data_IF_168099285222
#
_entry.id   IF_168099285222
#
_cell.length_a   1.000
_cell.length_b   1.000
_cell.length_c   1.000
_cell.angle_alpha   90.00
_cell.angle_beta   90.00
_cell.angle_gamma   90.00
#
_symmetry.space_group_name_H-M   'P 1'
#
loop_
_entity.id
_entity.type
_entity.pdbx_description
1 polymer ?
#
# COMPACT_ATOMS: atom_id res chain seq x y z
N UNK A 1 0.08 4.01 -42.79
CA UNK A 1 1.66 3.86 -42.20
C UNK A 1 1.31 4.83 -40.77
N UNK A 2 1.39 5.97 -41.54
CA UNK A 2 1.89 7.44 -40.19
C UNK A 2 0.93 7.08 -39.13
N UNK A 3 -0.59 6.96 -39.15
CA UNK A 3 -1.91 6.77 -38.33
C UNK A 3 -1.32 5.69 -37.07
N UNK A 4 -1.27 4.49 -38.24
CA UNK A 4 -1.18 3.23 -37.07
C UNK A 4 -0.27 3.63 -36.43
N UNK A 5 0.84 4.23 -36.81
CA UNK A 5 2.15 4.28 -35.50
C UNK A 5 2.14 4.98 -34.31
N UNK A 6 0.98 6.08 -35.09
CA UNK A 6 0.72 7.38 -34.06
C UNK A 6 -0.58 6.79 -32.97
N UNK A 7 -1.22 5.81 -33.28
CA UNK A 7 -2.16 4.95 -32.49
C UNK A 7 -1.66 4.56 -31.57
N UNK A 8 -1.09 3.59 -31.80
CA UNK A 8 0.38 2.45 -31.36
C UNK A 8 1.19 3.29 -29.98
N UNK A 9 1.62 4.51 -30.78
CA UNK A 9 2.58 5.33 -30.05
C UNK A 9 1.69 6.04 -28.70
N UNK A 10 0.42 6.35 -28.96
CA UNK A 10 -0.17 7.08 -28.19
C UNK A 10 -0.55 6.01 -26.92
N UNK A 11 -1.34 4.59 -27.34
CA UNK A 11 -1.07 3.67 -26.44
C UNK A 11 -0.55 3.11 -25.18
N UNK A 12 0.76 3.04 -25.81
CA UNK A 12 1.72 3.10 -25.15
C UNK A 12 2.26 4.01 -24.64
N UNK A 13 2.19 5.08 -24.34
CA UNK A 13 2.37 6.64 -24.02
C UNK A 13 1.93 6.24 -22.62
N UNK A 14 0.28 6.17 -22.70
CA UNK A 14 -0.55 6.04 -21.93
C UNK A 14 -0.39 4.79 -20.79
N UNK A 15 -0.09 3.79 -21.57
CA UNK A 15 0.75 2.87 -20.97
C UNK A 15 1.71 2.63 -20.04
N UNK A 16 2.54 3.56 -20.59
CA UNK A 16 3.41 3.70 -19.86
C UNK A 16 3.43 4.58 -18.60
N UNK A 17 2.87 5.93 -18.71
CA UNK A 17 2.23 7.01 -17.72
C UNK A 17 1.39 5.74 -16.35
N UNK A 18 0.63 4.73 -17.13
CA UNK A 18 -0.41 3.69 -15.91
C UNK A 18 1.07 3.20 -15.27
N UNK A 19 1.75 2.74 -16.03
CA UNK A 19 2.93 1.67 -15.07
C UNK A 19 3.62 2.44 -14.42
N UNK A 20 4.15 3.65 -14.84
CA UNK A 20 4.62 5.02 -13.70
C UNK A 20 3.54 5.23 -12.56
N UNK A 21 2.40 5.37 -12.36
CA UNK A 21 1.72 5.68 -11.58
C UNK A 21 1.50 4.07 -10.94
N UNK A 22 1.34 3.14 -11.09
CA UNK A 22 1.42 1.96 -10.44
C UNK A 22 2.95 1.44 -9.82
N UNK A 23 3.70 2.32 -10.14
CA UNK A 23 5.39 1.69 -9.70
C UNK A 23 5.34 2.62 -8.32
N UNK A 24 4.80 4.09 -8.53
CA UNK A 24 4.83 5.05 -7.58
C UNK A 24 3.49 4.60 -6.34
N UNK A 25 2.84 3.36 -6.76
CA UNK A 25 2.03 3.21 -5.91
C UNK A 25 2.47 2.30 -5.03
N UNK A 26 3.27 1.38 -5.17
CA UNK A 26 4.06 0.42 -4.87
C UNK A 26 4.99 0.58 -4.10
N UNK A 27 5.81 1.88 -4.74
CA UNK A 27 6.78 2.67 -3.52
C UNK A 27 6.05 3.41 -2.36
N UNK A 28 4.80 3.77 -2.17
CA UNK A 28 4.12 4.22 -1.40
C UNK A 28 3.55 3.10 -0.52
N UNK A 29 3.34 1.54 -1.01
CA UNK A 29 3.21 0.34 -0.32
C UNK A 29 4.51 0.30 0.63
N UNK A 30 6.21 0.23 0.35
CA UNK A 30 6.51 0.23 0.99
C UNK A 30 7.41 0.94 2.10
N UNK A 31 6.78 2.66 1.83
CA UNK A 31 6.53 3.45 3.22
C UNK A 31 5.77 3.06 3.96
N UNK A 32 4.23 2.74 3.77
CA UNK A 32 3.43 2.81 4.93
C UNK A 32 3.61 1.54 5.68
N UNK A 33 4.47 0.21 4.78
CA UNK A 33 5.27 -0.80 5.69
C UNK A 33 5.94 -0.30 7.01
N UNK A 34 7.15 0.62 6.17
CA UNK A 34 7.83 0.84 6.99
C UNK A 34 7.46 2.14 8.65
N UNK A 35 6.42 2.49 8.00
CA UNK A 35 5.94 3.28 9.36
C UNK A 35 5.08 2.72 10.24
N UNK A 36 4.83 1.38 9.47
CA UNK A 36 3.77 0.20 10.37
C UNK A 36 5.11 -0.65 11.23
N UNK A 37 6.05 -0.59 10.87
CA UNK A 37 7.38 -1.52 11.81
C UNK A 37 7.73 -0.38 12.83
N UNK A 38 7.80 0.98 12.54
CA UNK A 38 7.89 2.15 13.39
C UNK A 38 7.11 2.37 14.94
N UNK A 39 5.87 2.42 13.80
CA UNK A 39 4.45 2.19 14.74
C UNK A 39 4.51 1.05 15.95
N UNK A 40 4.98 -0.14 15.54
CA UNK A 40 4.52 -1.67 16.43
C UNK A 40 5.91 -1.19 17.12
N UNK A 41 7.10 -0.60 16.68
CA UNK A 41 8.57 -0.56 17.54
C UNK A 41 8.22 0.89 18.60
N UNK A 42 7.07 1.81 18.25
CA UNK A 42 7.15 2.69 19.60
C UNK A 42 6.26 2.21 20.64
N UNK A 43 5.20 1.68 19.68
CA UNK A 43 4.39 0.51 20.95
C UNK A 43 5.05 -0.59 21.88
N UNK A 44 5.75 -1.18 21.52
CA UNK A 44 6.60 -2.24 21.99
C UNK A 44 7.56 -0.89 23.79
N UNK A 45 8.00 0.23 22.68
CA UNK A 45 8.73 0.78 23.52
C UNK A 45 8.04 1.87 24.92
N UNK A 46 7.43 2.29 24.40
CA UNK A 46 6.09 2.57 25.25
C UNK A 46 5.70 1.43 26.70
N UNK A 47 5.77 0.29 26.08
CA UNK A 47 5.41 -1.14 27.16
C UNK A 47 6.38 -1.41 27.95
N UNK A 48 7.55 -0.94 27.55
CA UNK A 48 8.57 -1.54 28.19
C UNK A 48 9.08 -0.37 28.92
N UNK A 49 8.78 0.79 28.90
CA UNK A 49 9.21 2.26 29.31
C UNK A 49 7.85 2.15 30.78
N UNK A 50 6.67 1.66 30.44
CA UNK A 50 5.76 1.39 31.41
C UNK A 50 6.01 0.42 32.65
N UNK A 51 6.28 -0.81 32.16
CA UNK A 51 6.85 -1.69 32.69
C UNK A 51 7.74 -1.38 33.32
N UNK A 52 8.76 -0.76 32.99
CA UNK A 52 10.30 -0.26 33.98
C UNK A 52 9.65 0.75 35.05
N UNK A 53 8.63 1.50 34.52
CA UNK A 53 8.77 2.65 35.66
C UNK A 53 7.82 2.00 36.85
N UNK A 54 7.19 1.02 36.59
CA UNK A 54 6.25 0.28 37.64
C UNK A 54 7.43 -0.08 38.38
N UNK A 55 8.60 -0.94 37.61
CA UNK A 55 9.24 -1.82 38.71
C UNK A 55 10.36 -0.97 39.32
N UNK A 56 10.74 0.28 38.66
CA UNK A 56 11.00 1.25 39.76
C UNK A 56 10.31 1.83 40.99
N UNK A 57 9.02 2.35 40.43
CA UNK A 57 8.29 2.64 41.23
C UNK A 57 8.10 1.82 42.46
N UNK A 58 8.27 0.41 42.15
CA UNK A 58 7.84 -0.78 43.44
C UNK A 58 8.78 -1.04 44.03
N UNK A 59 10.38 -0.80 43.68
CA UNK A 59 11.65 -0.97 43.90
C UNK A 59 11.88 0.15 45.15
N UNK A 60 11.35 1.64 44.91
CA UNK A 60 11.46 2.65 45.37
C UNK A 60 10.39 3.07 46.77
N UNK A 61 9.13 2.33 46.48
CA UNK A 61 8.24 2.00 47.57
C UNK A 61 8.53 1.76 48.51
N UNK A 62 9.11 0.16 48.63
CA UNK A 62 9.39 -0.46 50.03
C UNK A 62 8.16 -0.78 50.60
N UNK A 63 7.06 -0.03 50.20
CA UNK A 63 5.58 -0.86 50.28
C UNK A 63 5.81 -2.10 49.73
N UNK A 64 4.85 -3.09 50.51
CA UNK A 64 4.02 -4.08 49.35
C UNK A 64 3.33 -4.14 49.32
N UNK A 65 2.69 -3.24 47.75
CA UNK A 65 1.67 -3.05 46.75
C UNK A 65 1.99 -4.60 45.96
N UNK A 66 2.61 -5.59 46.29
CA UNK A 66 2.78 -6.73 45.29
C UNK A 66 1.48 -7.52 45.53
N UNK A 67 0.40 -7.41 46.59
CA UNK A 67 -0.90 -8.09 46.68
C UNK A 67 -1.75 -7.44 45.83
N UNK A 68 -1.75 -8.16 44.78
CA UNK A 68 -2.65 -7.77 43.46
C UNK A 68 -2.46 -7.02 42.58
N UNK A 69 -2.49 -6.01 42.78
CA UNK A 69 -2.20 -4.44 42.08
C UNK A 69 -1.92 -4.23 41.06
N UNK A 70 0.07 -4.52 41.67
CA UNK A 70 0.52 -4.45 40.23
C UNK A 70 0.87 -5.33 39.66
N UNK A 71 0.16 -6.24 39.51
CA UNK A 71 0.08 -7.41 38.53
C UNK A 71 -0.85 -7.43 37.83
N UNK A 72 -2.12 -6.48 38.22
CA UNK A 72 -3.13 -6.19 37.54
C UNK A 72 -2.98 -5.22 35.89
N UNK A 73 -1.67 -3.98 36.70
CA UNK A 73 -1.76 -3.08 36.17
C UNK A 73 -0.74 -3.69 35.06
N UNK A 74 0.25 -4.35 35.39
CA UNK A 74 1.26 -4.89 34.57
C UNK A 74 0.17 -5.85 33.35
N UNK A 75 -0.69 -6.47 34.19
CA UNK A 75 -1.84 -7.06 32.64
C UNK A 75 -2.73 -6.54 32.12
N UNK A 76 -2.75 -5.06 32.50
CA UNK A 76 -3.47 -3.97 31.87
C UNK A 76 -2.58 -3.54 30.59
N UNK A 77 -1.56 -3.55 31.12
CA UNK A 77 0.12 -2.69 30.16
C UNK A 77 0.03 -3.74 28.91
N UNK A 78 -0.19 -5.02 29.21
CA UNK A 78 0.05 -5.91 28.14
C UNK A 78 -1.25 -5.96 27.19
N UNK A 79 -2.18 -5.88 28.18
CA UNK A 79 -3.61 -5.79 26.96
C UNK A 79 -3.78 -4.86 26.09
N UNK A 80 -3.41 -4.03 26.86
CA UNK A 80 -3.15 -2.71 26.19
C UNK A 80 -2.30 -2.75 24.79
N UNK A 81 -1.20 -2.55 25.16
CA UNK A 81 -0.29 -2.99 24.14
C UNK A 81 -0.66 -3.71 22.99
N UNK A 82 -1.18 -5.08 22.98
CA UNK A 82 -1.78 -6.24 22.06
C UNK A 82 -2.84 -5.64 21.38
N UNK A 83 -3.76 -4.49 22.22
CA UNK A 83 -4.78 -4.16 21.35
C UNK A 83 -4.78 -3.30 20.29
N UNK A 84 -3.27 -2.08 21.04
CA UNK A 84 -2.66 -0.96 19.75
C UNK A 84 -1.80 -1.77 18.93
N UNK A 85 -1.24 -2.92 18.97
CA UNK A 85 -0.73 -3.87 17.88
C UNK A 85 -1.40 -4.32 16.85
N UNK A 86 -2.36 -4.65 17.71
CA UNK A 86 -3.48 -5.61 16.67
C UNK A 86 -4.18 -4.69 15.39
N UNK A 87 -4.62 -3.47 16.38
CA UNK A 87 -5.33 -2.48 15.39
C UNK A 87 -4.45 -1.82 14.42
N UNK A 88 -3.01 -1.30 15.12
CA UNK A 88 -1.68 -1.04 14.15
C UNK A 88 -1.60 -1.79 12.85
N UNK A 89 -1.73 -3.41 13.03
CA UNK A 89 -1.58 -4.35 12.22
C UNK A 89 -2.54 -4.38 11.42
N UNK A 90 -4.12 -4.40 12.07
CA UNK A 90 -4.90 -4.03 10.95
C UNK A 90 -5.39 -2.88 10.41
N UNK A 91 -4.91 -2.10 10.57
CA UNK A 91 -5.30 -0.52 10.42
C UNK A 91 -4.12 -0.56 8.72
N UNK A 92 -2.69 -0.97 8.96
CA UNK A 92 -1.74 -0.95 8.08
C UNK A 92 -1.79 -2.00 6.74
N UNK A 93 -2.52 -3.42 7.15
CA UNK A 93 -3.19 -4.42 5.96
C UNK A 93 -4.23 -3.61 5.02
N UNK A 94 -4.87 -2.92 5.85
CA UNK A 94 -5.91 -2.36 4.91
C UNK A 94 -5.61 -1.60 3.93
N UNK A 95 -4.52 -0.54 4.75
CA UNK A 95 -4.13 0.59 3.76
C UNK A 95 -3.45 -0.21 2.49
N UNK A 96 -2.27 -1.43 2.78
CA UNK A 96 -1.41 -1.66 2.53
C UNK A 96 -2.47 -2.19 1.07
N UNK A 97 -3.31 -2.88 1.55
CA UNK A 97 -4.53 -3.64 0.56
C UNK A 97 -5.03 -2.52 -0.61
N UNK A 98 -5.14 -1.69 0.17
CA UNK A 98 -5.76 -0.48 -0.83
C UNK A 98 -4.72 0.14 -2.03
N UNK A 99 -3.92 0.37 -1.31
CA UNK A 99 -2.32 0.50 -2.32
C UNK A 99 -2.64 -0.26 -3.06
N UNK A 100 -2.51 -2.02 -3.15
CA UNK A 100 -2.02 -2.95 -3.71
C UNK A 100 -3.10 -2.65 -4.79
N UNK A 101 -4.15 -2.86 -4.18
CA UNK A 101 -5.25 -2.52 -5.51
C UNK A 101 -5.55 -1.54 -6.59
N UNK A 102 -4.89 -0.57 -6.04
CA UNK A 102 -4.60 1.10 -6.95
C UNK A 102 -3.67 0.32 -8.44
N UNK A 103 -2.30 -0.18 -7.39
CA UNK A 103 -1.50 -0.29 -8.14
C UNK A 103 -1.70 -1.57 -9.44
N UNK A 104 -2.75 -2.56 -8.91
CA UNK A 104 -3.24 -3.66 -9.85
C UNK A 104 -4.14 -3.30 -10.70
N UNK A 105 -5.14 -1.84 -10.27
CA UNK A 105 -5.94 -1.46 -11.10
C UNK A 105 -5.29 -0.29 -12.60
N UNK A 106 -4.04 0.25 -11.96
CA UNK A 106 -3.11 0.92 -13.31
C UNK A 106 -2.87 0.16 -14.13
N UNK A 107 -2.54 -1.28 -13.54
CA UNK A 107 -1.12 -2.27 -14.29
C UNK A 107 -3.02 -2.38 -15.18
N UNK A 108 -4.24 -3.01 -15.14
CA UNK A 108 -5.00 -3.24 -15.85
C UNK A 108 -5.05 -2.60 -16.37
N UNK A 109 -5.44 -0.75 -16.41
CA UNK A 109 -5.55 0.39 -17.68
C UNK A 109 -4.10 0.00 -18.28
N UNK A 110 -3.19 -0.01 -18.20
CA UNK A 110 -2.10 -0.08 -18.73
C UNK A 110 -2.25 -1.12 -19.98
N UNK A 111 -2.47 -2.04 -19.36
CA UNK A 111 -2.80 -3.35 -20.46
C UNK A 111 -3.97 -2.78 -21.33
N UNK A 112 -4.72 -2.28 -21.19
CA UNK A 112 -6.17 -2.20 -21.78
C UNK A 112 -5.77 -0.95 -22.64
N UNK A 113 -4.83 -0.14 -22.29
CA UNK A 113 -4.23 0.77 -23.34
C UNK A 113 -3.41 0.41 -24.27
N UNK A 114 -2.90 -0.54 -23.85
CA UNK A 114 -1.24 -1.24 -24.93
C UNK A 114 -3.20 -1.96 -25.88
N UNK A 115 -3.67 -2.72 -25.20
CA UNK A 115 -4.61 -2.85 -26.42
C UNK A 115 -5.44 -2.58 -27.46
N UNK A 116 -5.56 -1.66 -26.50
CA UNK A 116 -6.81 -0.54 -27.34
C UNK A 116 -6.30 0.45 -28.50
N UNK A 117 -4.81 0.82 -28.37
CA UNK A 117 -3.92 1.51 -28.97
C UNK A 117 -3.53 0.17 -30.13
N UNK A 118 -3.45 -0.88 -30.02
CA UNK A 118 -3.11 -1.82 -31.16
C UNK A 118 -4.45 -2.19 -32.10
N UNK A 119 -5.68 -2.00 -30.87
CA UNK A 119 -7.15 -2.28 -31.35
C UNK A 119 -7.38 -1.39 -32.58
N UNK A 120 -6.89 -0.30 -32.44
CA UNK A 120 -7.32 1.11 -32.86
C UNK A 120 -6.98 1.27 -34.20
N UNK A 121 -5.07 1.00 -33.70
CA UNK A 121 -4.31 1.00 -34.90
C UNK A 121 -4.60 0.35 -35.86
N UNK A 122 -5.11 -0.90 -35.94
CA UNK A 122 -5.82 -2.37 -36.90
C UNK A 122 -7.01 -2.35 -37.71
N UNK A 123 -8.05 -1.25 -36.47
CA UNK A 123 -9.75 -1.16 -37.16
C UNK A 123 -8.91 0.19 -38.31
N UNK A 124 -8.19 1.21 -37.81
CA UNK A 124 -8.19 2.78 -38.35
C UNK A 124 -6.98 2.13 -39.55
N UNK A 125 -6.47 1.04 -39.63
CA UNK A 125 -5.34 0.89 -40.92
C UNK A 125 -5.98 -0.37 -41.69
N UNK A 126 -7.32 -0.96 -41.11
CA UNK A 126 -8.32 -1.64 -42.21
C UNK A 126 -8.95 -0.51 -42.96
N UNK A 127 -9.90 0.32 -42.52
CA UNK A 127 -10.36 1.12 -42.84
C UNK A 127 -9.91 2.39 -44.16
N UNK A 128 -8.80 2.89 -43.77
CA UNK A 128 -7.90 3.37 -44.40
C UNK A 128 -7.66 2.01 -45.77
N UNK A 129 -7.22 1.10 -46.03
CA UNK A 129 -6.91 0.07 -47.12
C UNK A 129 -8.17 -0.01 -48.02
N UNK A 130 -9.58 -0.09 -47.12
CA UNK A 130 -10.63 -0.28 -47.67
C UNK A 130 -11.08 0.43 -48.54
N UNK A 131 -11.27 1.96 -47.96
CA UNK A 131 -11.55 3.17 -48.49
C UNK A 131 -10.56 3.38 -49.54
N UNK A 132 -9.56 3.14 -49.74
CA UNK A 132 -8.47 3.35 -50.90
C UNK A 132 -8.81 2.50 -51.85
N UNK A 133 -9.33 1.00 -51.68
CA UNK A 133 -9.59 -0.09 -52.76
C UNK A 133 -11.18 -0.12 -53.39
N UNK A 134 -12.12 1.15 -52.91
CA UNK A 134 -13.05 1.29 -53.50
C UNK A 134 -13.31 2.34 -53.90
N UNK A 135 -12.07 3.28 -54.15
CA UNK A 135 -11.96 4.38 -54.98
C UNK A 135 -10.94 4.39 -56.01
N UNK A 136 -10.71 3.44 -56.19
CA UNK A 136 -9.50 3.01 -57.10
C UNK A 136 -9.97 1.95 -58.41
#
# INVERSE_FOLDING_TARGET
MLGVVSAIGAGNAEATQNELAASDAEGEQASESLQGINRRTSIRKQMAQALGSEDVAYAASGVDLSFGTAKAARADAYREADLALNTATGTEQSRVSRLAERAASYRAAAKNARRMGIFNALSGGLDNVLSFKERG
#
